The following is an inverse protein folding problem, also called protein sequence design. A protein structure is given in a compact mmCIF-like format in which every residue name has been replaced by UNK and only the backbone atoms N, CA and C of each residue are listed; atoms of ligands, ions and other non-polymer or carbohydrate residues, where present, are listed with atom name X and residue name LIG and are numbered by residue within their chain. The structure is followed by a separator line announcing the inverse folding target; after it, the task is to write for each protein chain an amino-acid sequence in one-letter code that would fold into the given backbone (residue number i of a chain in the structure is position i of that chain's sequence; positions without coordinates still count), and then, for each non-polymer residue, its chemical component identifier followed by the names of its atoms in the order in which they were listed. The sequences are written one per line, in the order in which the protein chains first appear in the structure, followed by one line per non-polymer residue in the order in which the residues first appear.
data_IF_650782442797
#
_entry.id   IF_650782442797
#
_cell.length_a   1.000
_cell.length_b   1.000
_cell.length_c   1.000
_cell.angle_alpha   90.00
_cell.angle_beta   90.00
_cell.angle_gamma   90.00
#
_symmetry.space_group_name_H-M   'P 1'
#
loop_
_entity.id
_entity.type
_entity.pdbx_description
1 polymer ?
#
# COMPACT_ATOMS: atom_id res chain seq x y z
N UNK A 1 62.42 13.88 11.91
CA UNK A 1 61.86 13.84 9.88
C UNK A 1 60.88 12.84 10.16
N UNK A 2 61.18 11.58 10.73
CA UNK A 2 60.11 10.44 10.19
C UNK A 2 59.06 10.67 11.23
N UNK A 3 58.57 11.07 12.37
CA UNK A 3 57.93 11.63 13.07
C UNK A 3 56.74 12.40 12.47
N UNK A 4 57.22 13.13 12.03
CA UNK A 4 56.46 14.25 11.42
C UNK A 4 55.24 14.61 10.39
N UNK A 5 55.87 13.04 9.79
CA UNK A 5 55.31 12.50 8.61
C UNK A 5 54.25 11.10 9.27
N UNK A 6 54.90 10.75 9.75
CA UNK A 6 53.73 9.36 10.64
C UNK A 6 52.65 10.46 11.22
N UNK A 7 53.23 11.39 11.91
CA UNK A 7 51.80 12.14 12.78
C UNK A 7 50.42 12.81 11.49
N UNK A 8 51.36 13.33 10.42
CA UNK A 8 50.24 13.84 9.36
C UNK A 8 49.86 12.53 8.94
N UNK A 9 49.97 11.14 8.56
CA UNK A 9 49.61 10.35 7.98
C UNK A 9 48.68 9.85 8.95
N UNK A 10 48.90 9.31 9.92
CA UNK A 10 47.83 9.57 11.35
C UNK A 10 46.89 9.98 11.32
N UNK A 11 47.21 11.79 10.98
CA UNK A 11 45.74 12.76 11.43
C UNK A 11 44.77 12.34 9.55
N UNK A 12 45.35 11.98 8.31
CA UNK A 12 44.74 11.82 7.66
C UNK A 12 44.11 10.42 7.58
N UNK A 13 44.47 9.38 7.92
CA UNK A 13 43.74 7.84 8.39
C UNK A 13 42.83 8.37 8.78
N UNK A 14 42.74 9.13 10.62
CA UNK A 14 41.63 9.55 11.52
C UNK A 14 40.78 9.95 10.73
N UNK A 15 40.90 11.41 9.74
CA UNK A 15 39.95 11.95 9.07
C UNK A 15 39.35 10.77 8.02
N UNK A 16 40.01 10.27 7.61
CA UNK A 16 39.15 8.86 6.76
C UNK A 16 38.15 8.63 7.60
N UNK A 17 38.84 7.51 8.60
CA UNK A 17 37.72 6.84 9.52
C UNK A 17 36.53 7.33 9.73
N UNK A 18 36.52 9.13 9.88
CA UNK A 18 35.73 9.94 10.50
C UNK A 18 34.73 10.30 9.68
N UNK A 19 35.08 10.21 8.37
CA UNK A 19 34.32 10.54 7.03
C UNK A 19 33.30 9.21 7.08
N UNK A 20 34.45 8.12 6.77
CA UNK A 20 33.42 6.59 7.02
C UNK A 20 32.76 6.35 7.31
N UNK A 21 32.63 7.03 9.14
CA UNK A 21 31.85 6.57 10.03
C UNK A 21 30.58 7.18 9.75
N UNK A 22 31.12 8.40 9.94
CA UNK A 22 29.47 9.66 9.04
C UNK A 22 29.03 9.29 8.25
N UNK A 23 29.28 9.03 6.99
CA UNK A 23 28.85 8.75 5.48
C UNK A 23 28.11 6.91 6.08
N UNK A 24 28.52 6.11 6.94
CA UNK A 24 27.73 4.85 7.41
C UNK A 24 26.86 5.15 8.43
N UNK A 25 27.04 6.23 9.23
CA UNK A 25 25.46 6.55 10.08
C UNK A 25 24.62 7.19 9.29
N UNK A 26 24.99 8.11 8.16
CA UNK A 26 23.65 8.60 7.68
C UNK A 26 23.33 7.54 6.21
N UNK A 27 23.60 6.61 6.05
CA UNK A 27 23.32 5.66 5.18
C UNK A 27 22.15 4.96 6.11
N UNK A 28 22.62 4.61 7.18
CA UNK A 28 21.94 3.91 8.26
C UNK A 28 20.75 4.48 8.96
N UNK A 29 20.70 5.90 9.15
CA UNK A 29 19.01 6.76 9.51
C UNK A 29 18.22 7.24 8.30
N UNK A 30 19.16 7.15 6.62
CA UNK A 30 18.28 7.16 5.62
C UNK A 30 17.34 5.39 5.53
N UNK A 31 17.77 4.47 5.83
CA UNK A 31 17.56 3.71 5.30
C UNK A 31 16.25 3.21 6.63
N UNK A 32 16.38 4.13 7.54
CA UNK A 32 15.23 3.49 9.26
C UNK A 32 14.19 4.51 8.57
N UNK A 33 14.49 5.72 7.77
CA UNK A 33 13.56 6.27 7.51
C UNK A 33 12.47 5.93 6.33
N UNK A 34 13.34 5.20 5.51
CA UNK A 34 12.57 4.79 4.38
C UNK A 34 12.01 3.49 4.63
N UNK A 35 11.93 2.82 6.02
CA UNK A 35 11.29 1.94 6.50
C UNK A 35 9.94 2.45 6.81
N UNK A 36 9.88 3.29 7.83
CA UNK A 36 8.90 4.13 8.82
C UNK A 36 8.01 4.73 7.40
N UNK A 37 8.64 5.36 6.63
CA UNK A 37 8.19 5.67 5.53
C UNK A 37 6.99 4.95 4.62
N UNK A 38 8.30 3.68 4.34
CA UNK A 38 7.11 2.63 3.35
C UNK A 38 5.99 1.94 4.41
N UNK A 39 6.25 1.70 5.74
CA UNK A 39 5.21 1.24 6.66
C UNK A 39 4.05 2.32 6.38
N UNK A 40 4.34 3.51 6.66
CA UNK A 40 3.16 4.87 6.72
C UNK A 40 2.09 4.67 5.43
N UNK A 41 3.13 4.24 4.30
CA UNK A 41 2.13 3.70 3.11
C UNK A 41 1.16 2.53 3.18
N UNK A 42 1.57 1.82 3.38
CA UNK A 42 0.94 0.61 3.87
C UNK A 42 -0.26 0.50 4.79
N UNK A 43 0.20 1.37 6.00
CA UNK A 43 -1.09 2.00 7.24
C UNK A 43 -1.81 3.05 6.71
N UNK A 44 -1.76 3.63 5.83
CA UNK A 44 -2.56 4.69 4.92
C UNK A 44 -3.40 3.72 3.50
N UNK A 45 -3.04 2.64 3.03
CA UNK A 45 -3.92 1.73 2.09
C UNK A 45 -4.75 1.78 3.29
N UNK A 46 -4.44 1.05 4.58
CA UNK A 46 -5.29 -0.40 5.70
C UNK A 46 -6.15 0.82 6.00
N UNK A 47 -5.43 1.89 6.89
CA UNK A 47 -6.85 2.77 7.42
C UNK A 47 -7.62 3.51 6.02
N UNK A 48 -7.61 3.76 4.84
CA UNK A 48 -8.63 4.08 3.69
C UNK A 48 -9.54 2.43 3.86
N UNK A 49 -9.09 1.30 3.43
CA UNK A 49 -9.80 0.29 3.33
C UNK A 49 -10.84 0.25 4.96
N UNK A 50 -10.46 0.49 5.85
CA UNK A 50 -11.15 0.77 7.20
C UNK A 50 -12.26 1.54 7.04
N UNK A 51 -11.88 2.67 6.35
CA UNK A 51 -12.84 3.80 6.79
C UNK A 51 -13.99 3.79 6.03
N UNK A 52 -13.50 3.38 4.75
CA UNK A 52 -14.96 2.83 3.99
C UNK A 52 -15.60 1.82 4.37
N UNK A 53 -14.79 0.42 4.57
CA UNK A 53 -15.33 -0.45 5.20
C UNK A 53 -16.03 -0.20 7.06
N UNK A 54 -16.21 0.96 7.19
CA UNK A 54 -17.02 0.97 8.24
C UNK A 54 -18.23 2.05 7.72
N UNK A 55 -18.15 2.56 6.67
CA UNK A 55 -19.26 3.17 6.30
C UNK A 55 -20.49 2.83 6.22
N UNK A 56 -22.11 3.18 6.94
CA UNK A 56 -22.83 2.39 6.71
C UNK A 56 -23.72 3.45 5.41
N UNK A 57 -23.14 3.33 4.26
CA UNK A 57 -23.61 3.85 2.88
C UNK A 57 -22.49 3.13 1.81
N UNK A 58 -23.44 3.11 0.47
CA UNK A 58 -22.83 3.00 -0.51
C UNK A 58 -21.46 4.05 -0.38
N UNK A 59 -20.55 3.78 -0.54
CA UNK A 59 -19.47 4.62 -0.87
C UNK A 59 -18.00 4.23 -1.08
N UNK A 60 -17.68 5.29 -2.29
CA UNK A 60 -16.19 4.83 -2.98
C UNK A 60 -15.02 6.36 -2.55
N UNK A 61 -14.18 5.33 -2.85
CA UNK A 61 -12.85 6.36 -2.43
C UNK A 61 -11.81 5.74 -3.38
N UNK A 62 -11.06 6.58 -4.06
CA UNK A 62 -9.74 6.42 -4.87
C UNK A 62 -8.89 6.64 -4.28
N UNK A 63 -7.87 5.64 -4.28
CA UNK A 63 -6.34 6.18 -3.62
C UNK A 63 -5.20 6.02 -5.26
N UNK A 64 -5.46 7.56 -5.34
CA UNK A 64 -4.36 7.39 -6.63
C UNK A 64 -2.98 7.70 -5.76
N UNK A 65 -1.71 7.23 -6.68
CA UNK A 65 -0.80 6.58 -6.49
C UNK A 65 0.34 7.84 -7.13
N UNK A 66 0.15 9.07 -7.55
CA UNK A 66 0.53 10.05 -8.11
C UNK A 66 0.23 11.30 -7.31
N UNK A 67 1.96 12.04 -7.58
CA UNK A 67 2.29 13.17 -6.71
C UNK A 67 1.94 14.17 -7.18
N UNK A 68 0.81 14.95 -7.99
CA UNK A 68 0.80 16.06 -8.31
C UNK A 68 -0.35 16.14 -8.24
N UNK A 69 -0.65 17.64 -7.23
CA UNK A 69 -2.18 18.06 -6.86
C UNK A 69 -2.45 17.50 -5.81
N UNK A 70 -2.81 18.03 -4.86
CA UNK A 70 -3.87 18.52 -4.00
C UNK A 70 -4.80 19.43 -4.33
N UNK A 71 -6.01 18.30 -4.34
CA UNK A 71 -7.58 19.33 -4.55
C UNK A 71 -8.54 18.66 -5.80
N UNK A 72 -9.15 17.35 -5.64
CA UNK A 72 -10.40 17.35 -5.92
C UNK A 72 -11.18 15.94 -5.01
N UNK A 73 -11.89 16.34 -3.94
CA UNK A 73 -12.98 15.69 -3.50
C UNK A 73 -12.75 14.18 -3.00
N UNK A 74 -11.92 13.43 -2.34
CA UNK A 74 -12.38 12.21 -2.25
C UNK A 74 -11.14 11.20 -2.01
N UNK A 75 -9.89 11.72 -2.68
CA UNK A 75 -9.22 10.86 -2.74
C UNK A 75 -8.03 10.50 -1.47
N UNK A 76 -7.60 9.24 -1.57
CA UNK A 76 -6.36 9.29 -0.58
C UNK A 76 -5.02 9.47 -1.51
N UNK A 77 -3.61 10.12 -1.01
CA UNK A 77 -2.60 10.20 -1.65
C UNK A 77 -1.45 9.34 -1.24
N UNK A 78 -1.43 8.23 -1.89
CA UNK A 78 0.25 7.69 -1.31
C UNK A 78 1.04 8.56 -1.96
N UNK A 79 2.14 8.90 -0.11
CA UNK A 79 3.44 9.19 -0.74
C UNK A 79 4.48 8.54 -1.73
N UNK A 80 4.40 9.13 -2.80
CA UNK A 80 5.81 8.11 -3.44
C UNK A 80 6.56 8.14 -2.89
N UNK A 81 6.64 7.85 -1.63
CA UNK A 81 8.05 7.52 -1.05
C UNK A 81 9.26 6.53 -2.33
N UNK A 82 10.32 7.29 -2.19
CA UNK A 82 11.64 6.49 -3.27
C UNK A 82 11.00 7.50 -4.57
N UNK A 83 12.28 8.70 -4.66
CA UNK A 83 12.32 9.58 -5.65
C UNK A 83 12.92 8.04 -7.02
N UNK A 84 12.08 8.09 -8.12
CA UNK A 84 12.54 6.71 -8.88
C UNK A 84 12.34 5.54 -8.94
N UNK A 85 12.01 4.79 -7.94
CA UNK A 85 11.99 3.33 -7.29
C UNK A 85 10.34 3.08 -7.52
N UNK A 86 9.78 2.21 -8.41
CA UNK A 86 8.65 1.29 -8.45
C UNK A 86 8.58 0.74 -7.48
N UNK A 87 7.45 -0.21 -6.45
CA UNK A 87 7.20 -0.86 -5.80
C UNK A 87 5.90 -1.30 -6.29
N UNK A 88 6.07 -2.75 -6.05
CA UNK A 88 4.76 -3.98 -5.66
C UNK A 88 3.61 -3.49 -4.52
N UNK A 89 2.25 -3.61 -5.23
CA UNK A 89 1.38 -3.60 -3.82
C UNK A 89 0.29 -4.63 -3.99
N UNK A 90 0.49 -5.73 -2.97
CA UNK A 90 -0.36 -6.67 -3.01
C UNK A 90 -1.38 -6.87 -1.77
N UNK A 91 -2.71 -6.85 -2.44
CA UNK A 91 -4.05 -6.36 -1.54
C UNK A 91 -4.47 -8.05 -1.42
N UNK A 92 -4.49 -8.32 -0.01
CA UNK A 92 -5.82 -9.92 -0.10
C UNK A 92 -6.23 -9.49 1.00
N UNK A 93 -7.53 -10.50 1.04
CA UNK A 93 -8.66 -10.17 1.96
C UNK A 93 -8.85 -9.22 3.14
N UNK A 94 -7.45 -9.21 3.91
CA UNK A 94 -7.63 -8.96 5.07
C UNK A 94 -6.27 -8.03 5.37
N UNK A 95 -5.39 -7.89 4.46
CA UNK A 95 -3.90 -7.24 4.57
C UNK A 95 -3.39 -6.83 3.45
N UNK A 96 -3.09 -5.39 3.06
CA UNK A 96 -1.88 -5.36 1.86
C UNK A 96 -0.26 -5.31 2.59
N UNK A 97 -0.06 -5.76 1.31
CA UNK A 97 1.91 -6.02 1.40
C UNK A 97 2.37 -4.69 0.05
N UNK A 98 3.53 -4.25 1.05
CA UNK A 98 3.81 -3.70 0.05
C UNK A 98 5.45 -3.95 -0.45
N UNK A 99 5.19 -4.30 -1.92
CA UNK A 99 7.16 -4.85 -1.89
C UNK A 99 8.49 -4.05 -2.23
N UNK A 100 9.40 -3.66 -2.33
CA UNK A 100 10.57 -3.24 -3.02
C UNK A 100 11.51 -3.70 -2.89
N UNK A 101 12.12 -4.07 -4.20
CA UNK A 101 13.68 -5.10 -3.75
C UNK A 101 13.45 -6.00 -2.53
N UNK A 102 14.07 -6.18 -1.95
CA UNK A 102 14.11 -7.13 -0.89
C UNK A 102 13.29 -6.83 0.34
N UNK A 103 12.67 -5.77 0.29
CA UNK A 103 11.78 -5.18 1.56
C UNK A 103 10.48 -5.63 1.21
N UNK A 104 9.90 -5.65 2.38
CA UNK A 104 8.43 -5.98 2.32
C UNK A 104 7.66 -5.38 3.71
N UNK A 105 6.73 -4.95 3.79
CA UNK A 105 6.20 -4.14 4.68
C UNK A 105 4.57 -4.36 4.57
N UNK A 106 3.77 -4.92 6.04
CA UNK A 106 2.11 -5.45 5.63
C UNK A 106 1.56 -5.02 7.14
N UNK A 107 0.45 -4.14 6.31
CA UNK A 107 -0.63 -3.72 7.49
C UNK A 107 -1.78 -4.43 6.94
N UNK A 108 -2.28 -4.43 8.16
CA UNK A 108 -3.64 -5.61 8.41
C UNK A 108 -4.84 -4.35 8.12
N UNK A 109 -6.26 -4.97 7.91
CA UNK A 109 -7.58 -4.69 7.65
C UNK A 109 -7.98 -5.26 8.62
N UNK A 110 -8.87 -4.36 9.30
CA UNK A 110 -10.45 -4.44 10.35
C UNK A 110 -11.66 -5.57 9.62
N UNK A 111 -11.29 -5.55 8.12
CA UNK A 111 -12.72 -6.29 7.53
C UNK A 111 -12.17 -6.91 6.58
N UNK A 112 -12.95 -8.38 6.14
CA UNK A 112 -12.44 -8.91 5.19
C UNK A 112 -13.10 -7.92 4.13
N UNK A 113 -11.90 -7.83 2.85
CA UNK A 113 -12.21 -7.40 1.55
C UNK A 113 -12.90 -8.47 0.07
N UNK A 114 -13.04 -8.14 -0.74
CA UNK A 114 -13.38 -8.77 -2.10
C UNK A 114 -12.10 -7.93 -3.07
N UNK A 115 -11.12 -8.79 -3.35
CA UNK A 115 -10.06 -8.36 -4.07
C UNK A 115 -10.50 -8.27 -5.35
N UNK A 116 -11.28 -7.87 -6.08
CA UNK A 116 -11.90 -7.99 -7.23
C UNK A 116 -12.78 -6.55 -7.50
N UNK A 117 -13.32 -6.18 -8.95
CA UNK A 117 -14.05 -5.41 -9.44
C UNK A 117 -15.71 -5.56 -9.23
N UNK A 118 -16.48 -5.02 -8.87
CA UNK A 118 -17.89 -5.33 -9.25
C UNK A 118 -18.31 -6.25 -10.49
N UNK A 119 -17.48 -5.31 -11.34
CA UNK A 119 -17.59 -5.44 -13.47
C UNK A 119 -17.56 -6.44 -13.20
N UNK A 120 -16.00 -7.75 -12.82
CA UNK A 120 -15.51 -8.81 -13.22
C UNK A 120 -16.36 -10.00 -12.83
N UNK A 121 -17.30 -9.65 -12.48
CA UNK A 121 -18.68 -11.12 -11.87
C UNK A 121 -19.57 -11.09 -12.82
N UNK A 122 -18.75 -11.65 -14.39
CA UNK A 122 -19.86 -12.18 -15.48
C UNK A 122 -20.90 -12.89 -15.02
N UNK A 123 -21.93 -12.94 -14.55
CA UNK A 123 -22.94 -13.72 -13.87
C UNK A 123 -23.59 -13.16 -12.77
N UNK A 124 -23.28 -12.09 -12.05
CA UNK A 124 -23.15 -11.71 -10.21
C UNK A 124 -24.17 -10.60 -10.38
N UNK A 125 -24.77 -10.02 -11.77
CA UNK A 125 -25.88 -9.22 -11.68
C UNK A 125 -25.38 -7.91 -10.95
N UNK A 126 -24.46 -7.67 -10.40
CA UNK A 126 -24.32 -7.21 -8.96
C UNK A 126 -24.74 -5.47 -9.61
N UNK A 127 -25.29 -5.16 -10.83
CA UNK A 127 -26.16 -4.23 -10.85
C UNK A 127 -27.30 -4.04 -10.51
N UNK A 128 -28.21 -5.42 -10.68
CA UNK A 128 -29.89 -5.57 -9.78
C UNK A 128 -29.24 -5.29 -8.17
N UNK A 129 -27.97 -5.45 -8.05
CA UNK A 129 -27.72 -5.77 -6.50
C UNK A 129 -28.11 -6.84 -5.95
N UNK A 130 -28.29 -8.01 -6.49
CA UNK A 130 -28.93 -9.35 -5.51
C UNK A 130 -27.52 -10.28 -5.80
N UNK A 131 -27.00 -10.76 -5.21
CA UNK A 131 -26.20 -12.09 -5.25
C UNK A 131 -25.84 -13.19 -4.15
N UNK A 132 -26.07 -14.46 -4.73
CA UNK A 132 -25.76 -15.97 -4.33
C UNK A 132 -24.53 -15.40 -3.58
N UNK A 133 -24.86 -15.99 -1.90
CA UNK A 133 -23.19 -16.21 -1.44
C UNK A 133 -22.37 -16.76 -1.78
N UNK A 134 -22.67 -18.33 -2.54
CA UNK A 134 -21.38 -19.21 -3.15
C UNK A 134 -21.18 -18.36 -4.35
N UNK A 135 -21.53 -17.67 -5.12
CA UNK A 135 -21.01 -17.09 -6.29
C UNK A 135 -20.03 -16.02 -5.71
N UNK A 136 -19.97 -15.23 -5.06
CA UNK A 136 -19.15 -14.29 -3.75
C UNK A 136 -17.93 -14.57 -3.30
N UNK A 137 -18.34 -16.25 -2.73
CA UNK A 137 -17.15 -16.78 -2.44
C UNK A 137 -16.25 -17.79 -3.24
N UNK A 138 -16.95 -18.44 -3.87
CA UNK A 138 -16.12 -18.83 -5.34
C UNK A 138 -15.48 -17.96 -5.97
N UNK A 139 -15.86 -16.54 -6.23
CA UNK A 139 -14.68 -15.56 -6.36
C UNK A 139 -13.75 -14.88 -5.91
N UNK A 140 -14.15 -15.07 -4.23
CA UNK A 140 -13.21 -14.87 -3.41
C UNK A 140 -11.44 -16.16 -3.45
N UNK A 141 -12.15 -17.38 -3.61
CA UNK A 141 -11.32 -18.02 -3.86
C UNK A 141 -10.79 -18.38 -4.87
N UNK A 142 -10.74 -18.06 -6.59
CA UNK A 142 -10.39 -17.48 -7.68
C UNK A 142 -9.67 -16.39 -7.47
N UNK A 143 -10.05 -15.32 -6.83
CA UNK A 143 -9.19 -13.95 -6.83
C UNK A 143 -8.64 -13.95 -5.21
N UNK A 144 -7.67 -14.69 -5.29
CA UNK A 144 -6.97 -14.87 -3.75
C UNK A 144 -6.40 -13.08 -3.20
N UNK A 145 -5.81 -12.68 -4.20
CA UNK A 145 -5.25 -11.56 -4.15
C UNK A 145 -5.27 -10.44 -5.35
N UNK A 146 -5.12 -8.95 -5.44
CA UNK A 146 -5.00 -8.25 -6.51
C UNK A 146 -3.72 -7.28 -6.26
N UNK A 147 -3.33 -7.74 -7.43
CA UNK A 147 -1.94 -7.04 -7.17
C UNK A 147 -1.34 -6.14 -8.42
N UNK A 148 -0.92 -5.08 -8.01
CA UNK A 148 -0.21 -3.56 -8.58
C UNK A 148 0.73 -3.08 -8.31
N UNK A 149 1.32 -1.92 -9.62
CA UNK A 149 2.64 -1.66 -9.16
C UNK A 149 1.80 0.07 -9.01
N UNK A 150 3.26 0.74 -8.01
CA UNK A 150 3.09 2.22 -7.75
C UNK A 150 2.69 3.14 -9.02
N UNK A 151 1.49 3.76 -8.93
CA UNK A 151 1.34 4.33 -9.97
C UNK A 151 0.13 4.40 -10.41
N UNK A 152 -0.31 3.08 -9.81
CA UNK A 152 -1.50 2.74 -11.07
C UNK A 152 -2.92 3.03 -9.63
N UNK A 153 -3.82 3.66 -9.89
CA UNK A 153 -5.26 4.04 -9.56
C UNK A 153 -5.89 2.62 -8.53
N UNK A 154 -5.79 2.85 -7.05
CA UNK A 154 -6.81 1.73 -6.64
C UNK A 154 -8.05 2.00 -6.09
N UNK A 155 -9.15 1.83 -6.47
CA UNK A 155 -10.15 1.78 -6.13
C UNK A 155 -10.61 0.92 -4.98
N UNK A 156 -11.50 1.66 -3.62
CA UNK A 156 -12.34 0.67 -2.95
C UNK A 156 -13.39 1.40 -2.87
N UNK A 157 -14.38 0.48 -3.24
CA UNK A 157 -15.88 0.77 -3.20
C UNK A 157 -16.72 -0.25 -2.20
N UNK A 158 -17.26 0.33 -1.17
CA UNK A 158 -18.26 -0.16 -0.41
C UNK A 158 -19.42 -0.46 -0.86
N UNK A 159 -20.09 -1.26 -0.85
CA UNK A 159 -21.86 -1.52 -1.85
C UNK A 159 -22.36 -2.46 -1.13
N UNK A 160 -23.97 -1.93 -0.65
CA UNK A 160 -24.96 -2.75 -0.61
C UNK A 160 -24.72 -3.81 -1.13
N UNK A 161 -25.19 -5.20 -1.11
CA UNK A 161 -25.92 -5.81 -1.77
C UNK A 161 -26.80 -6.79 -0.50
N UNK A 162 -28.04 -7.65 -1.31
CA UNK A 162 -28.77 -8.83 -1.02
C UNK A 162 -28.41 -9.62 -1.56
N UNK A 163 -27.41 -10.64 -0.38
CA UNK A 163 -26.78 -11.93 -0.14
C UNK A 163 -27.46 -12.59 0.02
N UNK A 164 -27.84 -13.91 -0.66
CA UNK A 164 -28.76 -14.79 -0.66
C UNK A 164 -30.33 -14.19 0.30
N UNK A 165 -30.67 -13.06 -0.26
CA UNK A 165 -32.15 -12.97 0.21
C UNK A 165 -31.59 -11.20 1.46
N UNK A 166 -30.26 -11.63 2.02
CA UNK A 166 -29.79 -10.50 3.29
C UNK A 166 -29.31 -9.14 2.80
N UNK A 167 -29.43 -8.18 2.90
CA UNK A 167 -28.98 -7.11 2.83
C UNK A 167 -28.18 -6.91 3.82
N UNK A 168 -26.31 -7.14 3.01
CA UNK A 168 -25.09 -6.58 3.63
C UNK A 168 -24.42 -6.07 3.12
N UNK A 169 -23.24 -5.06 4.14
CA UNK A 169 -22.63 -4.30 2.82
C UNK A 169 -21.51 -5.10 2.58
N UNK A 170 -20.01 -4.93 1.64
CA UNK A 170 -19.46 -5.54 1.17
C UNK A 170 -18.70 -4.67 0.91
N UNK A 171 -17.38 -4.56 0.85
CA UNK A 171 -15.88 -3.92 0.34
C UNK A 171 -15.07 -4.36 -0.61
N UNK A 172 -15.30 -3.76 -1.60
CA UNK A 172 -14.41 -4.68 -2.81
C UNK A 172 -13.01 -3.31 -3.22
N UNK A 173 -12.09 -3.92 -3.53
CA UNK A 173 -11.20 -2.97 -3.76
C UNK A 173 -10.25 -3.88 -5.07
N UNK A 174 -10.43 -2.85 -6.01
CA UNK A 174 -9.86 -2.90 -7.49
C UNK A 174 -9.13 -2.30 -7.90
N UNK A 175 -8.49 -2.01 -9.38
CA UNK A 175 -7.74 -1.08 -10.12
C UNK A 175 -8.89 -0.59 -10.97
N UNK A 176 -8.79 1.16 -11.16
CA UNK A 176 -9.31 1.56 -12.26
C UNK A 176 -9.04 1.44 -13.48
#
# INVERSE_FOLDING_TARGET
MLDWLTSKVAMSVAVLILIVSMVGFFAIQRSELEAIEFQNSANTIANAVNEVGRSEANTQLNITFNQVERNTKGNVYINPLFRSRTYDVVIYHNVVNLMQDDKSVTAKFHFNIHPFAPSDCSGLNLDTGYVPRYQLEDKDESTQHLKTTSGHDLVIERKLLEVSGHKEYHTFVYLK
#
